data_IF_368651919708
#
_entry.id   IF_368651919708
#
_cell.length_a   1.000
_cell.length_b   1.000
_cell.length_c   1.000
_cell.angle_alpha   90.00
_cell.angle_beta   90.00
_cell.angle_gamma   90.00
#
_symmetry.space_group_name_H-M   'P 1'
#
loop_
_entity.id
_entity.type
_entity.pdbx_description
1 polymer ?
#
# COMPACT_ATOMS: atom_id res chain seq x y z
N UNK A 1 -8.85 24.83 -2.00
CA UNK A 1 -8.14 23.72 -2.52
C UNK A 1 -8.11 22.63 -1.17
N UNK A 2 -8.65 21.48 -1.43
CA UNK A 2 -8.83 20.43 -0.44
C UNK A 2 -7.69 20.59 0.18
N UNK A 3 -7.35 20.77 1.56
CA UNK A 3 -5.99 20.30 1.75
C UNK A 3 -5.84 19.36 1.87
N UNK A 4 -5.01 19.02 1.61
CA UNK A 4 -3.94 17.68 1.18
C UNK A 4 -3.24 17.61 3.01
N UNK A 5 -3.79 16.50 3.50
CA UNK A 5 -3.02 16.66 4.82
C UNK A 5 -1.50 16.59 4.62
N UNK A 6 -0.13 17.00 5.78
CA UNK A 6 1.27 16.57 5.90
C UNK A 6 1.53 15.59 5.58
N UNK A 7 2.17 14.72 4.52
CA UNK A 7 2.75 13.85 4.41
C UNK A 7 3.10 12.96 5.41
N UNK A 8 3.68 14.00 6.67
CA UNK A 8 4.41 12.92 8.00
C UNK A 8 3.28 12.46 8.82
N UNK A 9 2.13 13.22 8.71
CA UNK A 9 0.65 13.08 9.40
C UNK A 9 0.28 11.19 8.65
N UNK A 10 0.46 11.68 7.11
CA UNK A 10 -0.35 10.59 6.24
C UNK A 10 0.74 9.26 6.67
N UNK A 11 2.11 9.38 6.64
CA UNK A 11 2.96 8.42 7.06
C UNK A 11 2.42 7.58 8.60
N UNK A 12 2.34 8.53 9.48
CA UNK A 12 2.12 8.29 11.05
C UNK A 12 0.53 7.10 11.09
N UNK A 13 -0.63 7.48 9.93
CA UNK A 13 -1.67 6.88 10.05
C UNK A 13 -1.38 6.16 9.50
N UNK A 14 -0.62 5.75 8.51
CA UNK A 14 -0.18 4.10 7.54
C UNK A 14 0.61 3.74 8.96
N UNK A 15 1.21 3.89 9.32
CA UNK A 15 2.27 3.38 10.38
C UNK A 15 1.36 2.41 11.27
N UNK A 16 0.45 3.43 11.92
CA UNK A 16 -0.46 2.99 12.97
C UNK A 16 -1.69 1.14 12.17
N UNK A 17 -1.51 2.03 10.52
CA UNK A 17 -2.51 0.95 9.94
C UNK A 17 -1.65 -0.48 10.07
N UNK A 18 -0.67 -0.49 9.64
CA UNK A 18 0.43 -1.76 9.44
C UNK A 18 1.26 -2.59 10.78
N UNK A 19 0.83 -1.47 11.79
CA UNK A 19 0.95 -2.21 13.42
C UNK A 19 -0.35 -3.08 13.62
N UNK A 20 -1.29 -2.65 12.98
CA UNK A 20 -2.46 -2.83 13.50
C UNK A 20 -2.97 -4.54 12.68
N UNK A 21 -2.34 -4.49 11.59
CA UNK A 21 -2.17 -5.47 10.53
C UNK A 21 -1.55 -6.37 11.10
N UNK A 22 -0.06 -5.92 11.12
CA UNK A 22 0.74 -7.08 11.97
C UNK A 22 0.25 -7.81 13.37
N UNK A 23 -0.08 -7.20 14.30
CA UNK A 23 -0.62 -7.27 15.55
C UNK A 23 -2.00 -8.83 14.89
N UNK A 24 -2.72 -8.15 13.86
CA UNK A 24 -3.84 -9.13 13.93
C UNK A 24 -3.14 -10.59 13.12
N UNK A 25 -2.07 -10.39 12.36
CA UNK A 25 -1.31 -11.61 11.63
C UNK A 25 -0.63 -12.40 13.02
N UNK A 26 -0.12 -11.98 13.70
CA UNK A 26 0.38 -12.34 15.07
C UNK A 26 -0.40 -13.64 16.10
N UNK A 27 -1.96 -12.90 15.91
CA UNK A 27 -2.64 -13.27 16.72
C UNK A 27 -3.18 -14.55 15.70
N UNK A 28 -3.48 -14.61 14.82
CA UNK A 28 -3.88 -15.38 13.49
C UNK A 28 -2.82 -16.51 14.16
N UNK A 29 -1.67 -16.10 13.96
CA UNK A 29 -0.49 -17.03 14.00
C UNK A 29 -0.56 -18.24 15.36
N UNK A 30 -0.80 -17.75 16.61
CA UNK A 30 -0.66 -18.11 17.37
C UNK A 30 -1.94 -19.01 18.04
N UNK A 31 -3.04 -18.55 16.98
CA UNK A 31 -4.22 -19.72 17.00
C UNK A 31 -4.47 -20.74 16.16
N UNK A 32 -3.72 -20.81 14.93
CA UNK A 32 -3.77 -21.79 14.23
C UNK A 32 -2.28 -22.73 13.71
N UNK A 33 -1.15 -21.88 14.57
CA UNK A 33 0.02 -22.13 14.63
C UNK A 33 0.38 -22.47 13.11
N UNK A 34 0.04 -21.81 12.31
CA UNK A 34 0.36 -21.46 10.42
C UNK A 34 0.76 -20.28 10.83
N UNK A 35 1.69 -19.88 9.41
CA UNK A 35 2.56 -18.43 9.07
C UNK A 35 1.43 -17.78 8.13
N UNK A 36 0.75 -16.94 9.17
CA UNK A 36 -0.45 -16.23 7.80
C UNK A 36 0.32 -14.83 7.44
N UNK A 37 -0.59 -14.12 6.80
CA UNK A 37 -0.16 -12.82 6.14
C UNK A 37 -1.07 -11.87 5.56
N UNK A 38 -1.33 -11.14 4.87
CA UNK A 38 -2.24 -10.32 5.14
C UNK A 38 -2.43 -10.16 3.41
N UNK A 39 -3.49 -10.53 2.65
CA UNK A 39 -4.46 -10.12 1.64
C UNK A 39 -5.11 -8.69 1.76
N UNK A 40 -3.99 -8.06 0.94
CA UNK A 40 -4.35 -6.14 0.60
C UNK A 40 -5.74 -6.11 -0.82
N UNK A 41 -6.68 -6.24 -0.25
CA UNK A 41 -7.37 -5.68 -1.43
C UNK A 41 -7.78 -4.11 -1.42
N UNK A 42 -7.54 -3.76 -2.64
CA UNK A 42 -7.55 -2.06 -2.71
C UNK A 42 -8.77 -1.62 -4.06
N UNK A 43 -9.89 -1.50 -3.58
CA UNK A 43 -11.24 -1.15 -4.31
C UNK A 43 -10.85 0.53 -5.31
N UNK A 44 -10.80 0.54 -6.33
CA UNK A 44 -10.19 1.59 -7.18
C UNK A 44 -11.69 2.46 -8.10
N UNK A 45 -13.05 1.94 -7.12
CA UNK A 45 -13.96 2.55 -7.75
C UNK A 45 -14.19 3.96 -7.29
N UNK A 46 -14.01 4.98 -8.40
CA UNK A 46 -14.39 6.54 -8.29
C UNK A 46 -12.64 7.07 -8.41
N UNK A 47 -11.84 6.32 -8.74
CA UNK A 47 -10.56 6.81 -9.02
C UNK A 47 -10.41 7.80 -10.60
N UNK A 48 -10.08 9.22 -9.86
CA UNK A 48 -9.85 9.93 -11.36
C UNK A 48 -8.52 10.30 -11.39
N UNK A 49 -8.14 10.68 -12.28
CA UNK A 49 -6.94 10.74 -12.60
C UNK A 49 -6.82 12.62 -12.71
N UNK A 50 -6.19 12.49 -11.25
CA UNK A 50 -6.05 14.10 -11.01
C UNK A 50 -4.36 14.19 -10.90
N UNK A 51 -4.04 15.90 -10.74
CA UNK A 51 -2.99 16.02 -10.05
C UNK A 51 -2.23 15.56 -8.78
N UNK A 52 -2.95 15.55 -8.06
CA UNK A 52 -2.95 15.36 -6.66
C UNK A 52 -2.71 13.95 -6.64
N UNK A 53 -3.71 13.24 -7.00
CA UNK A 53 -3.22 11.72 -7.48
C UNK A 53 -1.90 11.33 -7.72
N UNK A 54 -1.28 11.54 -9.07
CA UNK A 54 -0.12 11.91 -9.44
C UNK A 54 0.88 12.01 -8.16
N UNK A 55 0.61 13.42 -7.52
CA UNK A 55 1.71 14.78 -6.96
C UNK A 55 1.49 12.63 -5.39
N UNK A 56 0.57 12.37 -4.91
CA UNK A 56 0.63 11.19 -3.85
C UNK A 56 0.97 10.32 -4.33
N UNK A 57 0.93 9.97 -5.40
CA UNK A 57 1.55 8.09 -5.85
C UNK A 57 2.61 8.02 -5.87
N UNK A 58 4.02 9.27 -6.94
CA UNK A 58 4.85 10.03 -6.71
C UNK A 58 5.68 10.13 -5.48
N UNK A 59 4.92 10.58 -4.64
CA UNK A 59 5.80 11.10 -3.07
C UNK A 59 5.90 10.09 -2.03
N UNK A 60 3.99 10.64 -1.15
CA UNK A 60 4.10 9.97 -0.09
C UNK A 60 4.03 8.27 -0.76
N UNK A 61 3.59 7.87 -1.90
CA UNK A 61 3.10 6.16 -1.81
C UNK A 61 4.68 5.38 -2.23
N UNK A 62 5.81 6.27 -2.66
CA UNK A 62 7.00 5.78 -2.58
C UNK A 62 7.91 5.41 -1.33
N UNK A 63 7.28 6.56 -0.71
CA UNK A 63 7.94 6.47 0.78
C UNK A 63 7.59 5.27 1.66
N UNK A 64 5.88 4.89 1.40
CA UNK A 64 5.51 3.93 2.37
C UNK A 64 5.88 2.78 2.23
N UNK A 65 5.96 3.00 0.58
CA UNK A 65 6.47 1.30 0.09
C UNK A 65 7.48 0.74 0.77
N UNK A 66 9.16 1.77 0.51
CA UNK A 66 10.08 1.61 1.02
C UNK A 66 10.03 1.68 2.72
N UNK A 67 9.18 1.76 3.15
CA UNK A 67 9.25 2.05 4.75
C UNK A 67 8.91 0.69 5.04
N UNK A 68 7.99 0.14 4.35
CA UNK A 68 7.26 -1.22 4.20
C UNK A 68 8.27 -2.13 3.80
N UNK A 69 9.11 -2.23 2.59
CA UNK A 69 9.98 -3.36 2.50
C UNK A 69 11.06 -3.48 3.81
N UNK A 70 11.37 -2.18 4.42
CA UNK A 70 12.76 -2.45 5.30
C UNK A 70 12.52 -2.74 6.80
N UNK A 71 10.50 -2.76 7.29
CA UNK A 71 10.14 -2.62 8.62
C UNK A 71 9.40 -3.87 8.82
N UNK A 72 8.45 -4.11 7.67
CA UNK A 72 7.28 -5.01 7.66
C UNK A 72 7.58 -6.36 6.90
N UNK A 73 8.69 -6.69 6.18
CA UNK A 73 8.77 -7.60 5.55
C UNK A 73 7.91 -9.05 5.92
N UNK A 74 7.23 -9.55 4.35
CA UNK A 74 6.71 -10.47 4.57
C UNK A 74 4.92 -10.25 5.12
N UNK A 75 4.66 -9.29 5.62
CA UNK A 75 3.30 -9.30 5.93
C UNK A 75 2.17 -9.19 5.34
N UNK A 76 2.44 -8.16 4.12
CA UNK A 76 1.64 -8.87 2.67
C UNK A 76 2.03 -9.77 1.65
N UNK A 77 1.25 -10.51 1.30
CA UNK A 77 1.52 -11.46 0.34
C UNK A 77 1.05 -11.10 -1.02
N UNK A 78 0.25 -10.70 -1.33
CA UNK A 78 -0.76 -10.13 -2.18
C UNK A 78 -1.20 -8.84 -2.37
N UNK A 79 -1.37 -8.12 -3.33
CA UNK A 79 -2.70 -6.75 -3.87
C UNK A 79 -3.41 -7.38 -4.47
N UNK A 80 -4.14 -7.31 -3.85
CA UNK A 80 -5.34 -7.32 -5.50
C UNK A 80 -5.89 -6.15 -5.92
N UNK A 81 -6.01 -5.58 -7.04
CA UNK A 81 -6.86 -4.34 -7.23
C UNK A 81 -8.23 -4.56 -8.35
N UNK A 82 -9.36 -4.05 -7.56
CA UNK A 82 -10.70 -4.60 -7.80
C UNK A 82 -11.16 -3.00 -8.58
N UNK A 83 -11.96 -3.20 -9.44
CA UNK A 83 -13.00 -2.31 -10.03
C UNK A 83 -12.08 -1.17 -10.71
N UNK A 84 -10.74 -1.65 -11.45
CA UNK A 84 -9.99 -0.62 -11.80
C UNK A 84 -9.90 -0.05 -13.09
N UNK A 85 -9.94 1.53 -13.21
CA UNK A 85 -10.26 2.36 -14.22
C UNK A 85 -9.26 1.90 -15.17
N UNK A 86 -9.79 2.61 -16.13
CA UNK A 86 -8.78 2.27 -17.68
C UNK A 86 -7.62 2.98 -17.37
N UNK A 87 -7.47 3.96 -16.94
CA UNK A 87 -5.99 4.63 -16.99
C UNK A 87 -5.31 4.32 -16.18
N UNK A 88 -5.83 3.31 -15.37
CA UNK A 88 -4.23 2.85 -14.41
C UNK A 88 -3.08 2.32 -15.09
N UNK A 89 -2.92 2.25 -16.01
CA UNK A 89 -1.89 1.84 -16.80
C UNK A 89 -0.72 2.73 -16.86
N UNK A 90 -1.34 4.15 -16.91
CA UNK A 90 -0.73 5.12 -16.85
C UNK A 90 -0.21 5.41 -15.61
N UNK A 91 -0.90 5.35 -14.50
CA UNK A 91 -0.52 5.22 -13.31
C UNK A 91 0.68 4.16 -12.73
N UNK A 92 0.52 2.67 -13.14
CA UNK A 92 1.21 1.98 -13.26
C UNK A 92 2.92 2.01 -13.81
N UNK A 93 2.59 2.73 -14.75
CA UNK A 93 4.65 3.08 -15.43
C UNK A 93 4.86 3.83 -14.28
N UNK A 94 4.38 4.99 -13.46
CA UNK A 94 5.40 5.79 -12.64
C UNK A 94 5.33 5.21 -11.11
N UNK A 95 4.42 4.13 -10.79
CA UNK A 95 3.93 3.85 -9.67
C UNK A 95 5.39 2.58 -9.61
N UNK A 96 5.07 1.59 -10.28
CA UNK A 96 5.92 -0.17 -10.74
C UNK A 96 7.60 0.53 -10.29
N UNK A 97 8.00 1.22 -11.19
CA UNK A 97 9.69 1.67 -10.37
C UNK A 97 10.03 2.31 -9.43
N UNK A 98 9.28 2.85 -8.22
CA UNK A 98 9.23 3.47 -7.18
C UNK A 98 8.96 2.13 -5.90
N UNK A 99 8.31 0.67 -6.74
CA UNK A 99 7.94 -0.13 -5.87
C UNK A 99 9.36 -0.49 -5.25
N UNK A 100 9.68 -1.26 -3.93
CA UNK A 100 10.83 -1.99 -3.84
C UNK A 100 10.96 -3.78 -4.58
N UNK A 101 11.21 -3.97 -5.00
CA UNK A 101 11.42 -5.25 -6.03
C UNK A 101 10.57 -6.55 -5.23
N UNK A 102 10.86 -6.43 -4.22
CA UNK A 102 9.85 -7.81 -3.36
C UNK A 102 8.17 -7.49 -3.21
N UNK A 103 7.79 -6.18 -3.79
CA UNK A 103 6.66 -5.53 -3.66
C UNK A 103 5.91 -5.68 -5.27
N UNK A 104 7.02 -5.47 -6.27
CA UNK A 104 6.89 -5.66 -7.65
C UNK A 104 5.78 -6.70 -8.04
N UNK A 105 6.40 -7.60 -7.06
CA UNK A 105 5.96 -9.48 -7.81
C UNK A 105 4.77 -9.74 -7.12
N UNK A 106 3.89 -9.01 -6.11
CA UNK A 106 3.13 -9.05 -5.25
C UNK A 106 1.43 -8.33 -5.64
N UNK A 107 1.71 -7.18 -6.61
CA UNK A 107 0.37 -6.73 -7.11
C UNK A 107 -0.07 -7.37 -8.66
#
# INVERSE_FOLDING_TARGET
>A
MLASHPTNEVLKARVHDLESMLAAVMKMDARTGERASILFIMNLTGLKMDRNVMTLVSSALSSIAAFMADHYVELIHSFILVNVPSFIHVLWTVVHPLLPERTKNKV
#
